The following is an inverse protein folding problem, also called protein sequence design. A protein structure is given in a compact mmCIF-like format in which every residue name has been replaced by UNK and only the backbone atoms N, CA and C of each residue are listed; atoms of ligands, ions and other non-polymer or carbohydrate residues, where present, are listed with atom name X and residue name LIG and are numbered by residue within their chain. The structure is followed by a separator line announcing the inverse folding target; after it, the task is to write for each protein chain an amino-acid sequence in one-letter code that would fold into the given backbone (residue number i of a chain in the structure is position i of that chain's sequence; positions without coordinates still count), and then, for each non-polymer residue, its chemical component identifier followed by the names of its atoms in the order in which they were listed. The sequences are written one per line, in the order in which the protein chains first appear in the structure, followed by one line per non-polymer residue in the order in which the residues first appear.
data_IF_539631499980
#
_entry.id   IF_539631499980
#
_cell.length_a   1.000
_cell.length_b   1.000
_cell.length_c   1.000
_cell.angle_alpha   90.00
_cell.angle_beta   90.00
_cell.angle_gamma   90.00
#
_symmetry.space_group_name_H-M   'P 1'
#
loop_
_entity.id
_entity.type
_entity.pdbx_description
1 polymer ?
#
# COMPACT_ATOMS: atom_id res chain seq x y z
N UNK A 1 -49.70 -44.56 -44.15
CA UNK A 1 -49.25 -44.37 -42.91
C UNK A 1 -47.96 -43.59 -42.61
N UNK A 2 -48.19 -42.19 -42.31
CA UNK A 2 -47.36 -41.05 -42.55
C UNK A 2 -46.40 -41.27 -41.99
N UNK A 3 -45.26 -41.41 -42.70
CA UNK A 3 -43.95 -41.70 -41.88
C UNK A 3 -43.18 -40.42 -42.21
N UNK A 4 -43.48 -39.89 -42.74
CA UNK A 4 -42.80 -38.44 -42.87
C UNK A 4 -43.21 -36.91 -41.90
N UNK A 5 -44.19 -37.36 -41.53
CA UNK A 5 -45.09 -36.57 -40.39
C UNK A 5 -43.56 -36.81 -39.24
N UNK A 6 -43.17 -37.76 -38.66
CA UNK A 6 -42.82 -38.36 -37.74
C UNK A 6 -41.41 -38.04 -37.48
N UNK A 7 -40.52 -37.59 -38.98
CA UNK A 7 -39.45 -37.91 -38.94
C UNK A 7 -39.16 -35.93 -38.88
N UNK A 8 -40.21 -35.04 -38.93
CA UNK A 8 -39.72 -34.09 -39.24
C UNK A 8 -40.18 -33.34 -37.67
N UNK A 9 -40.85 -34.47 -36.85
CA UNK A 9 -41.22 -34.01 -35.21
C UNK A 9 -39.66 -34.57 -34.71
N UNK A 10 -38.91 -35.14 -34.88
CA UNK A 10 -37.88 -35.74 -34.18
C UNK A 10 -36.87 -34.75 -34.53
N UNK A 11 -36.25 -34.29 -35.54
CA UNK A 11 -35.62 -33.35 -36.38
C UNK A 11 -36.21 -31.94 -35.33
N UNK A 12 -37.14 -31.37 -35.22
CA UNK A 12 -37.28 -30.28 -34.21
C UNK A 12 -37.08 -30.14 -32.94
N UNK A 13 -37.31 -31.17 -31.96
CA UNK A 13 -36.44 -31.92 -31.01
C UNK A 13 -35.16 -31.40 -29.98
N UNK A 14 -34.30 -32.45 -31.65
CA UNK A 14 -33.08 -32.19 -31.18
C UNK A 14 -32.11 -30.23 -31.48
N UNK A 15 -33.05 -29.87 -31.82
CA UNK A 15 -32.46 -28.25 -31.94
C UNK A 15 -32.54 -27.43 -30.26
N UNK A 16 -33.47 -27.78 -29.67
CA UNK A 16 -33.90 -27.14 -28.21
C UNK A 16 -32.64 -27.55 -26.99
N UNK A 17 -31.88 -28.76 -27.32
CA UNK A 17 -30.52 -28.91 -26.59
C UNK A 17 -29.61 -28.12 -26.54
N UNK A 18 -29.08 -26.67 -26.81
CA UNK A 18 -28.36 -25.68 -26.69
C UNK A 18 -28.06 -25.49 -24.84
N UNK A 19 -27.37 -26.30 -24.93
CA UNK A 19 -27.07 -26.19 -23.58
C UNK A 19 -25.87 -25.02 -23.71
N UNK A 20 -25.75 -23.86 -23.29
CA UNK A 20 -24.75 -22.67 -23.15
C UNK A 20 -24.38 -23.33 -21.74
N UNK A 21 -22.58 -23.48 -22.01
CA UNK A 21 -22.34 -23.47 -20.81
C UNK A 21 -22.02 -22.41 -20.13
N UNK A 22 -22.33 -21.92 -18.94
CA UNK A 22 -22.26 -20.46 -18.18
C UNK A 22 -20.62 -20.64 -18.31
N UNK A 23 -19.96 -19.45 -19.15
CA UNK A 23 -18.83 -19.44 -18.93
C UNK A 23 -18.59 -18.75 -17.31
N UNK A 24 -17.88 -19.18 -16.58
CA UNK A 24 -18.07 -18.65 -15.56
C UNK A 24 -16.72 -17.36 -15.93
N UNK A 25 -17.33 -15.85 -15.11
CA UNK A 25 -16.03 -15.13 -15.58
C UNK A 25 -14.85 -15.65 -14.88
N UNK A 26 -13.95 -15.54 -15.77
CA UNK A 26 -12.03 -16.19 -15.37
C UNK A 26 -11.64 -14.86 -13.79
N UNK A 27 -11.59 -15.17 -12.85
CA UNK A 27 -10.73 -14.41 -11.92
C UNK A 27 -9.44 -13.74 -12.34
N UNK A 28 -9.59 -12.13 -12.61
CA UNK A 28 -8.87 -11.57 -13.03
C UNK A 28 -7.68 -11.77 -11.94
N UNK A 29 -6.36 -12.28 -13.51
CA UNK A 29 -5.05 -12.40 -13.88
C UNK A 29 -4.52 -11.45 -12.65
N UNK A 30 -4.21 -11.40 -11.83
CA UNK A 30 -2.74 -10.20 -11.12
C UNK A 30 -1.68 -10.87 -11.75
N UNK A 31 -1.10 -9.66 -12.03
CA UNK A 31 0.56 -10.02 -12.65
C UNK A 31 1.24 -10.51 -11.71
N UNK A 32 2.25 -11.73 -11.70
CA UNK A 32 2.82 -12.68 -10.92
C UNK A 32 4.07 -12.00 -11.16
N UNK A 33 4.57 -10.47 -10.31
CA UNK A 33 6.04 -10.22 -9.75
C UNK A 33 6.80 -10.87 -8.92
N UNK A 34 8.06 -11.14 -9.27
CA UNK A 34 8.77 -11.59 -8.19
C UNK A 34 9.84 -10.69 -7.39
N UNK A 35 9.84 -10.25 -6.29
CA UNK A 35 10.49 -9.26 -6.19
C UNK A 35 11.88 -10.26 -5.23
N UNK A 36 12.87 -9.38 -5.16
CA UNK A 36 13.93 -10.01 -4.11
C UNK A 36 13.58 -10.09 -2.91
N UNK A 37 14.10 -11.09 -2.17
CA UNK A 37 13.83 -11.45 -1.05
C UNK A 37 14.44 -10.25 0.21
N UNK A 38 13.67 -9.35 1.11
CA UNK A 38 13.87 -8.01 1.29
C UNK A 38 15.02 -8.36 3.00
N UNK A 39 16.13 -7.46 2.60
CA UNK A 39 17.09 -7.52 3.47
C UNK A 39 17.65 -6.44 4.11
N UNK A 40 17.11 -6.37 5.25
CA UNK A 40 17.08 -5.05 6.30
C UNK A 40 18.67 -4.51 6.66
N UNK A 41 19.06 -3.26 6.50
CA UNK A 41 20.06 -2.53 7.06
C UNK A 41 19.89 -1.48 7.91
N UNK A 42 20.39 -0.99 9.03
CA UNK A 42 20.51 0.06 9.66
C UNK A 42 20.77 1.17 9.30
N UNK A 43 20.11 2.22 9.46
CA UNK A 43 20.59 3.48 8.50
C UNK A 43 20.20 4.68 9.49
N UNK A 44 21.13 5.96 9.59
CA UNK A 44 20.93 6.76 10.40
C UNK A 44 20.28 7.83 9.27
N UNK A 45 18.92 8.37 9.75
CA UNK A 45 18.18 8.91 9.05
C UNK A 45 19.32 11.05 9.52
N UNK A 46 18.96 11.20 8.33
CA UNK A 46 18.91 13.02 8.38
C UNK A 46 18.77 13.40 9.68
N UNK A 47 18.10 13.40 10.53
CA UNK A 47 17.44 13.73 11.33
C UNK A 47 17.40 12.96 12.76
N UNK A 48 16.83 12.82 13.66
CA UNK A 48 16.89 12.76 14.95
C UNK A 48 16.45 11.34 15.31
N UNK A 49 16.42 10.33 14.53
CA UNK A 49 16.17 9.02 14.35
C UNK A 49 16.86 7.76 13.70
N UNK A 50 17.08 6.54 14.05
CA UNK A 50 17.58 5.51 12.64
C UNK A 50 16.19 4.72 12.99
N UNK A 51 16.88 4.23 12.05
CA UNK A 51 15.88 2.88 11.27
C UNK A 51 16.38 1.87 10.56
N UNK A 52 15.72 0.59 10.37
CA UNK A 52 16.12 -0.49 9.23
C UNK A 52 15.32 -0.17 7.86
N UNK A 53 16.19 -0.06 6.67
CA UNK A 53 15.53 -0.11 5.31
C UNK A 53 16.03 -1.37 4.65
N UNK A 54 15.26 -1.64 3.89
CA UNK A 54 15.47 -2.45 2.55
C UNK A 54 16.44 -1.94 1.89
N UNK A 55 17.58 -2.87 1.35
CA UNK A 55 19.29 -2.74 1.05
C UNK A 55 18.61 -2.55 -0.52
N UNK A 56 17.34 -2.72 -0.85
CA UNK A 56 17.21 -1.90 -2.73
C UNK A 56 16.63 -0.67 -2.65
N UNK A 57 16.50 -0.14 -1.40
CA UNK A 57 15.93 0.89 -1.44
C UNK A 57 17.22 2.11 -1.35
N UNK A 58 17.34 3.17 -1.96
CA UNK A 58 18.07 4.04 -2.37
C UNK A 58 17.85 5.42 -1.10
N UNK A 59 18.49 5.42 0.07
CA UNK A 59 18.22 7.15 0.64
C UNK A 59 18.47 8.15 -0.28
N UNK A 60 17.58 8.93 -0.26
CA UNK A 60 17.83 10.66 -1.08
C UNK A 60 17.50 11.95 -0.01
N UNK A 61 17.51 12.45 0.18
CA UNK A 61 17.77 13.77 1.05
C UNK A 61 16.86 14.73 0.14
N UNK A 62 15.84 15.46 0.38
CA UNK A 62 15.60 15.94 0.13
C UNK A 62 15.67 17.47 0.48
N UNK A 63 15.83 17.51 1.92
CA UNK A 63 15.68 18.85 2.38
C UNK A 63 14.55 19.14 3.38
N UNK A 64 14.51 20.59 4.09
CA UNK A 64 13.24 20.45 4.86
C UNK A 64 12.48 19.73 5.97
N UNK A 65 13.76 18.99 6.65
CA UNK A 65 12.90 17.94 7.37
C UNK A 65 12.45 16.78 6.57
N UNK A 66 12.75 16.19 5.18
CA UNK A 66 12.40 15.15 4.56
C UNK A 66 13.39 14.45 4.02
N UNK A 67 13.49 13.06 3.45
CA UNK A 67 13.89 12.21 2.67
C UNK A 67 12.99 11.42 1.89
N UNK A 68 13.70 10.90 1.09
CA UNK A 68 12.90 9.60 0.35
C UNK A 68 14.11 8.39 0.21
N UNK A 69 13.19 7.07 0.60
CA UNK A 69 13.60 5.87 0.49
C UNK A 69 12.97 5.45 -1.28
N UNK A 70 13.74 5.50 -1.80
CA UNK A 70 13.57 5.36 -3.67
C UNK A 70 13.97 3.64 -3.79
N UNK A 71 12.80 3.06 -5.01
CA UNK A 71 12.72 1.93 -5.35
C UNK A 71 13.11 1.61 -6.82
N UNK A 72 13.79 2.37 -7.29
CA UNK A 72 13.78 2.34 -8.83
C UNK A 72 13.23 1.58 -9.42
N UNK A 73 13.65 0.07 -9.45
CA UNK A 73 12.59 -1.04 -10.12
C UNK A 73 11.33 -1.29 -10.11
N UNK A 74 11.32 -0.64 -9.10
CA UNK A 74 9.16 -0.90 -8.78
C UNK A 74 9.01 0.55 -9.08
N UNK A 75 9.59 1.87 -9.52
CA UNK A 75 9.17 3.15 -9.75
C UNK A 75 8.18 3.62 -8.63
N UNK A 76 8.47 3.66 -7.46
CA UNK A 76 7.97 3.94 -6.47
C UNK A 76 8.61 4.35 -5.41
N UNK A 77 8.49 5.69 -4.20
CA UNK A 77 8.79 6.29 -3.00
C UNK A 77 8.64 5.79 -2.04
N UNK A 78 8.84 5.98 -1.38
CA UNK A 78 8.39 6.47 0.90
C UNK A 78 9.16 7.92 0.61
N UNK A 79 8.00 8.30 0.87
CA UNK A 79 8.62 10.21 1.33
C UNK A 79 8.51 10.14 2.64
N UNK A 80 9.64 10.59 3.89
CA UNK A 80 9.63 10.54 4.65
C UNK A 80 9.65 11.93 5.47
N UNK A 81 8.65 12.76 6.18
CA UNK A 81 9.18 13.84 6.49
C UNK A 81 9.05 13.74 8.07
N UNK A 82 10.00 14.23 8.61
CA UNK A 82 10.48 14.15 10.24
C UNK A 82 9.22 15.53 10.62
N UNK A 83 9.69 15.69 11.85
CA UNK A 83 8.61 17.03 12.65
C UNK A 83 9.29 17.36 14.22
N UNK A 84 9.52 18.57 14.48
CA UNK A 84 9.98 18.15 15.67
C UNK A 84 8.35 18.60 16.64
N UNK A 85 8.18 17.53 17.92
CA UNK A 85 6.88 18.08 18.36
C UNK A 85 7.95 19.22 19.83
N UNK A 86 6.68 20.04 19.64
CA UNK A 86 6.99 21.12 20.61
C UNK A 86 5.18 20.45 22.32
N UNK A 87 5.67 21.60 23.01
CA UNK A 87 4.37 22.07 23.65
C UNK A 87 3.12 21.59 23.29
N UNK A 88 2.56 22.70 21.85
CA UNK A 88 1.84 22.69 21.14
C UNK A 88 1.42 22.19 19.52
N UNK A 89 2.18 21.45 19.15
CA UNK A 89 1.91 21.09 17.81
C UNK A 89 1.66 19.47 17.85
N UNK A 90 1.27 19.12 18.45
CA UNK A 90 1.49 17.45 18.38
C UNK A 90 0.30 17.03 18.06
N UNK A 91 -1.06 17.98 18.71
CA UNK A 91 -2.14 17.64 18.05
C UNK A 91 -2.47 17.78 16.70
N UNK A 92 -2.30 19.19 16.33
CA UNK A 92 -1.91 19.32 14.70
C UNK A 92 -1.26 18.93 13.75
N UNK A 93 -0.24 17.82 14.42
CA UNK A 93 0.32 16.82 13.71
C UNK A 93 -0.32 15.97 13.15
N UNK A 94 -1.23 15.05 14.60
CA UNK A 94 -1.51 14.37 14.50
C UNK A 94 -3.22 14.39 13.55
N UNK A 95 -3.29 15.46 13.07
CA UNK A 95 -4.60 15.97 12.40
C UNK A 95 -3.95 15.96 11.22
N UNK A 96 -3.10 16.94 10.55
CA UNK A 96 -2.71 16.84 9.42
C UNK A 96 -2.34 15.34 9.03
N UNK A 97 -1.75 14.14 9.74
CA UNK A 97 -1.32 13.03 9.07
C UNK A 97 -2.71 12.55 8.99
N UNK A 98 -3.34 12.30 9.65
CA UNK A 98 -4.58 11.61 9.36
C UNK A 98 -5.62 12.43 8.48
N UNK A 99 -5.39 13.85 8.36
CA UNK A 99 -6.25 14.19 7.13
C UNK A 99 -5.55 14.16 5.52
N UNK A 100 -4.12 14.02 5.55
CA UNK A 100 -3.69 13.68 4.62
C UNK A 100 -4.36 11.95 3.80
N UNK A 101 -4.16 11.00 5.16
CA UNK A 101 -4.52 9.73 4.89
C UNK A 101 -5.71 9.61 4.40
N UNK A 102 -7.05 10.51 4.91
CA UNK A 102 -8.35 10.69 4.87
C UNK A 102 -8.95 11.83 3.32
N UNK A 103 -7.93 12.34 2.93
CA UNK A 103 -7.90 12.98 1.58
C UNK A 103 -8.05 12.29 0.40
N UNK A 104 -7.47 10.94 0.63
CA UNK A 104 -7.53 9.66 -0.40
C UNK A 104 -8.68 9.14 -0.33
N UNK A 105 -9.57 9.40 0.67
CA UNK A 105 -10.84 8.56 0.30
C UNK A 105 -11.94 8.95 -0.57
N UNK A 106 -11.41 10.04 -1.29
CA UNK A 106 -12.49 10.48 -2.63
C UNK A 106 -11.94 9.34 -4.02
N UNK A 107 -11.11 8.05 -3.54
CA UNK A 107 -10.46 7.38 -4.94
C UNK A 107 -10.42 5.93 -3.76
N UNK A 108 -10.57 5.97 -2.44
CA UNK A 108 -10.05 4.39 -1.94
C UNK A 108 -11.66 3.94 -1.83
N UNK A 109 -11.41 2.32 -1.78
CA UNK A 109 -12.65 1.58 -1.82
C UNK A 109 -12.48 1.37 -0.39
N UNK A 110 -11.60 1.64 0.67
CA UNK A 110 -11.73 1.22 1.82
C UNK A 110 -9.99 1.66 2.60
N UNK A 111 -10.25 2.00 3.79
CA UNK A 111 -8.93 2.11 4.35
C UNK A 111 -8.89 0.87 5.95
N UNK A 112 -7.96 0.78 5.95
CA UNK A 112 -7.80 -0.59 7.19
C UNK A 112 -6.63 0.57 7.51
N UNK A 113 -6.74 0.89 9.23
CA UNK A 113 -5.76 1.30 10.00
C UNK A 113 -5.37 0.27 11.21
N UNK A 114 -3.98 0.00 11.88
CA UNK A 114 -3.12 -0.56 12.55
C UNK A 114 -2.68 0.07 13.53
N UNK A 115 -3.00 -0.23 14.71
CA UNK A 115 -1.92 0.85 15.81
C UNK A 115 -1.17 -0.12 15.74
N UNK A 116 0.27 1.02 16.01
CA UNK A 116 1.61 0.35 16.86
C UNK A 116 1.92 0.99 17.75
N UNK A 117 2.70 0.26 18.92
CA UNK A 117 3.12 0.60 19.73
C UNK A 117 4.21 -0.31 20.39
N UNK A 118 5.31 0.78 20.16
CA UNK A 118 6.51 -0.24 20.94
C UNK A 118 6.69 0.69 22.30
N UNK A 119 6.22 0.34 23.81
CA UNK A 119 6.82 1.08 24.54
C UNK A 119 8.49 1.12 24.84
N UNK A 120 9.01 -0.02 24.81
CA UNK A 120 10.80 -0.20 25.02
C UNK A 120 11.46 1.27 24.52
N UNK A 121 11.17 1.27 22.90
CA UNK A 121 11.55 2.06 21.89
C UNK A 121 10.99 3.55 22.00
N UNK A 122 9.91 3.71 22.72
CA UNK A 122 8.60 5.04 22.99
C UNK A 122 8.37 5.39 21.54
N UNK A 123 7.95 4.65 20.79
CA UNK A 123 6.86 4.29 19.23
C UNK A 123 6.11 4.10 19.37
N UNK A 124 4.72 5.03 19.49
CA UNK A 124 3.39 5.26 19.49
C UNK A 124 2.97 5.68 17.82
N UNK A 125 2.16 5.33 17.39
CA UNK A 125 1.74 5.10 15.71
C UNK A 125 0.63 4.82 15.27
N UNK A 126 0.81 4.57 13.90
CA UNK A 126 -0.83 4.35 13.10
C UNK A 126 0.38 4.02 11.75
N UNK A 127 -0.33 3.19 11.09
CA UNK A 127 0.03 2.33 9.71
C UNK A 127 -1.58 2.37 9.57
N UNK A 128 -1.87 2.74 8.04
CA UNK A 128 -2.62 2.72 7.00
C UNK A 128 -2.35 1.83 5.69
N UNK A 129 -3.33 1.25 5.16
CA UNK A 129 -3.04 0.73 4.22
C UNK A 129 -4.76 1.11 3.29
N UNK A 130 -4.41 1.70 2.30
CA UNK A 130 -5.28 2.38 1.20
C UNK A 130 -6.22 1.33 0.15
N UNK A 131 -6.76 1.03 -0.08
CA UNK A 131 -7.65 -0.05 -1.08
C UNK A 131 -7.94 1.11 -2.22
N UNK A 132 -7.53 0.81 -3.36
CA UNK A 132 -7.95 1.67 -4.56
C UNK A 132 -7.07 2.45 -5.36
N UNK A 133 -7.83 3.14 -6.40
CA UNK A 133 -7.15 3.58 -7.20
C UNK A 133 -6.55 4.96 -6.21
N UNK A 134 -6.18 5.11 -5.48
CA UNK A 134 -5.99 6.53 -4.40
C UNK A 134 -4.29 6.60 -4.71
N UNK A 135 -3.90 7.96 -4.27
CA UNK A 135 -2.21 8.02 -4.80
C UNK A 135 -1.16 7.59 -3.99
N UNK A 136 -1.79 7.61 -2.82
CA UNK A 136 -0.98 6.78 -1.59
C UNK A 136 -1.86 5.76 -1.25
N UNK A 137 -1.31 4.32 -0.98
CA UNK A 137 -1.51 3.81 -1.32
C UNK A 137 -1.25 2.47 0.77
N UNK A 138 -0.04 3.51 1.09
CA UNK A 138 -0.02 2.92 2.47
C UNK A 138 1.13 4.08 2.95
N UNK A 139 0.45 4.42 4.00
CA UNK A 139 1.11 5.57 4.75
C UNK A 139 1.16 5.10 6.45
N UNK A 140 1.90 5.72 6.96
CA UNK A 140 2.18 5.78 8.61
C UNK A 140 2.52 7.21 9.16
N UNK A 141 2.06 7.06 10.62
CA UNK A 141 3.17 7.94 11.46
C UNK A 141 3.51 7.19 12.49
N UNK A 142 4.74 7.94 12.80
CA UNK A 142 5.28 7.75 14.69
C UNK A 142 5.46 8.67 14.87
N UNK A 143 5.40 8.35 16.15
CA UNK A 143 5.69 9.48 17.72
C UNK A 143 6.32 9.02 18.55
N UNK A 144 6.73 9.92 19.45
CA UNK A 144 7.40 9.67 20.92
C UNK A 144 6.36 10.41 21.70
N UNK A 145 5.24 11.17 21.18
CA UNK A 145 4.53 12.18 21.79
C UNK A 145 5.10 13.09 22.80
N UNK A 146 6.55 13.56 22.18
CA UNK A 146 7.05 14.63 23.04
C UNK A 146 7.90 15.34 22.38
N UNK A 147 8.68 14.76 21.60
CA UNK A 147 9.86 15.71 20.37
C UNK A 147 9.83 15.21 19.22
N UNK A 148 9.70 14.00 19.01
CA UNK A 148 9.85 13.33 17.65
C UNK A 148 8.39 13.14 17.04
N UNK A 149 7.84 13.40 15.43
CA UNK A 149 6.92 13.28 14.82
C UNK A 149 7.42 12.70 13.28
N UNK A 150 7.60 11.48 12.68
CA UNK A 150 7.67 11.36 11.52
C UNK A 150 6.21 10.35 10.80
N UNK A 151 6.33 11.04 9.39
CA UNK A 151 5.34 10.67 8.76
C UNK A 151 5.71 9.98 7.07
N UNK A 152 5.30 8.37 7.04
CA UNK A 152 6.26 8.02 5.92
C UNK A 152 4.84 7.88 4.78
N UNK A 153 4.91 7.63 3.39
CA UNK A 153 3.99 7.78 2.44
C UNK A 153 4.54 6.92 1.06
N UNK A 154 3.75 6.00 0.84
CA UNK A 154 4.21 5.22 -0.75
C UNK A 154 3.65 6.36 -1.62
N UNK A 155 4.32 6.66 -2.55
CA UNK A 155 3.87 6.88 -4.01
C UNK A 155 4.54 5.91 -5.24
N UNK A 156 4.04 5.88 -6.06
CA UNK A 156 4.23 5.02 -7.53
C UNK A 156 4.38 6.29 -8.52
N UNK A 157 5.67 6.49 -9.46
CA UNK A 157 5.74 7.16 -10.72
C UNK A 157 4.86 6.82 -11.75
N UNK A 158 3.55 6.32 -11.32
CA UNK A 158 3.04 5.79 -12.05
C UNK A 158 0.90 6.27 -11.74
N UNK A 159 0.49 6.06 -12.96
CA UNK A 159 -1.09 6.86 -12.70
C UNK A 159 -1.74 5.81 -11.74
N UNK A 160 -2.30 6.12 -10.93
CA UNK A 160 -3.16 5.07 -9.77
C UNK A 160 -4.24 4.17 -10.71
N UNK A 161 -3.93 2.94 -10.57
CA UNK A 161 -4.48 1.65 -11.63
C UNK A 161 -3.60 0.22 -10.08
N UNK A 162 -4.68 0.44 -9.09
CA UNK A 162 -4.17 -0.08 -8.01
C UNK A 162 -3.87 -1.66 -8.29
N UNK A 163 -4.67 -2.72 -9.25
CA UNK A 163 -4.23 -3.87 -9.70
C UNK A 163 -3.07 -3.95 -10.20
N UNK A 164 -2.85 -3.22 -10.78
CA UNK A 164 -1.25 -3.01 -11.65
C UNK A 164 -0.38 -3.27 -10.79
N UNK A 165 -0.05 -2.36 -9.55
CA UNK A 165 0.61 -1.57 -8.64
C UNK A 165 0.85 -2.68 -7.42
N UNK A 166 -0.61 -3.39 -6.97
CA UNK A 166 -0.43 -4.26 -6.31
C UNK A 166 0.62 -5.06 -5.57
N UNK A 167 1.42 -6.02 -6.36
CA UNK A 167 2.37 -6.65 -6.38
C UNK A 167 3.63 -6.36 -5.27
N UNK A 168 3.69 -4.63 -6.38
CA UNK A 168 4.65 -3.50 -5.70
C UNK A 168 4.64 -3.45 -4.21
N UNK A 169 3.22 -2.42 -4.25
CA UNK A 169 2.33 -2.37 -2.95
C UNK A 169 2.54 -3.28 -2.15
N UNK A 170 1.92 -4.16 -1.77
CA UNK A 170 2.55 -5.44 -0.90
C UNK A 170 3.91 -5.97 -0.59
N UNK A 171 4.57 -5.35 -1.14
CA UNK A 171 5.90 -5.30 -1.22
C UNK A 171 6.54 -5.04 -0.61
N UNK A 172 6.38 -3.59 -0.71
CA UNK A 172 7.05 -2.17 0.05
C UNK A 172 5.87 -1.63 1.43
N UNK A 173 4.66 -2.41 1.32
CA UNK A 173 4.04 -2.33 2.45
C UNK A 173 5.18 -3.01 3.93
N UNK A 174 5.31 -4.24 3.53
CA UNK A 174 6.49 -4.66 4.36
C UNK A 174 7.65 -4.06 5.05
N UNK A 175 7.75 -3.51 3.78
CA UNK A 175 8.91 -2.64 3.78
C UNK A 175 8.64 -1.42 5.01
N UNK A 176 7.80 -0.62 4.69
CA UNK A 176 7.42 0.38 5.21
C UNK A 176 7.29 -0.17 6.94
N UNK A 177 6.36 -1.60 7.15
CA UNK A 177 6.05 -2.06 8.37
C UNK A 177 7.38 -2.08 9.14
N UNK A 178 8.47 -2.94 8.71
CA UNK A 178 9.59 -2.90 9.44
C UNK A 178 10.06 -1.53 9.78
N UNK A 179 10.33 -0.67 8.84
CA UNK A 179 10.86 0.84 8.87
C UNK A 179 10.04 1.30 10.51
N UNK A 180 8.82 1.35 10.21
CA UNK A 180 8.32 1.56 11.28
C UNK A 180 8.25 1.31 12.52
N UNK A 181 8.95 -0.61 12.63
CA UNK A 181 8.74 -1.26 13.72
C UNK A 181 10.44 -1.13 13.99
N UNK A 182 10.87 -0.47 13.35
CA UNK A 182 12.70 -0.29 13.63
C UNK A 182 13.16 0.81 13.72
N UNK A 183 12.13 1.94 14.15
CA UNK A 183 12.47 3.07 14.80
C UNK A 183 12.80 3.47 15.98
N UNK A 184 14.14 3.78 16.23
CA UNK A 184 14.94 4.13 17.20
C UNK A 184 15.00 5.67 17.20
N UNK A 185 14.16 6.53 18.17
CA UNK A 185 14.87 7.85 18.49
C UNK A 185 16.32 8.47 18.99
N UNK A 186 17.01 9.30 18.84
CA UNK A 186 17.90 10.17 19.03
C UNK A 186 18.02 11.10 20.20
#
# INVERSE_FOLDING_TARGET
MNIKKYSTAVIGVFLLVSCGKETSPKPDGYLRLSYPAAVYQKEDSPYSFSYEKNKEARMIDEGHQAFRLDYPQMKASIYMNYRKVTKNNLDSLLRDAQKLTYNHNIKADDIQEKIFINREAKVYGMFYKIIGNAATNVQFYATDSINHFVVGSLYFYAKPNFDSIYPATHYIETDMRHLMESIHWK
#
